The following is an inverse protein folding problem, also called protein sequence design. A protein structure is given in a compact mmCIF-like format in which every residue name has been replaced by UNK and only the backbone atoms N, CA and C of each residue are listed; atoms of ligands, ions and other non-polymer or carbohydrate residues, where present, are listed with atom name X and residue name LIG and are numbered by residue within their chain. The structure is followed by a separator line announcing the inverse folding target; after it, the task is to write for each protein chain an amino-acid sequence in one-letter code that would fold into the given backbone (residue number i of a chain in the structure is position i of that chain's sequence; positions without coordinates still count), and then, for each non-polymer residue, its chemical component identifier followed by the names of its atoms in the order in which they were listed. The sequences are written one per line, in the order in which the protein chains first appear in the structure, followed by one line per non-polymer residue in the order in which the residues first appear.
data_IF_144687498215
#
_entry.id   IF_144687498215
#
_cell.length_a   1.000
_cell.length_b   1.000
_cell.length_c   1.000
_cell.angle_alpha   90.00
_cell.angle_beta   90.00
_cell.angle_gamma   90.00
#
_symmetry.space_group_name_H-M   'P 1'
#
loop_
_entity.id
_entity.type
_entity.pdbx_description
1 polymer ?
#
# COMPACT_ATOMS: atom_id res chain seq x y z
N UNK A 1 16.71 -4.05 -1.43
CA UNK A 1 15.33 -4.05 -1.95
C UNK A 1 15.29 -5.31 -2.88
N UNK A 2 14.36 -6.39 -1.40
CA UNK A 2 13.85 -7.45 -1.91
C UNK A 2 12.45 -7.10 -3.37
N UNK A 3 12.42 -7.51 -4.28
CA UNK A 3 11.50 -7.22 -5.57
C UNK A 3 10.40 -7.59 -4.66
N UNK A 4 10.10 -8.44 -3.54
CA UNK A 4 8.97 -9.27 -3.40
C UNK A 4 8.48 -8.48 -2.38
N UNK A 5 9.28 -7.50 -1.43
CA UNK A 5 8.55 -5.96 -0.96
C UNK A 5 7.58 -4.77 -1.74
N UNK A 6 8.79 -4.94 -2.38
CA UNK A 6 8.10 -3.82 -3.72
C UNK A 6 6.84 -4.28 -4.74
N UNK A 7 6.53 -5.49 -4.50
CA UNK A 7 5.24 -5.95 -4.97
C UNK A 7 4.35 -5.61 -4.00
N UNK A 8 4.79 -6.20 -2.75
CA UNK A 8 3.79 -6.73 -1.56
C UNK A 8 3.39 -5.02 -1.09
N UNK A 9 4.47 -3.69 -1.24
CA UNK A 9 3.45 -2.46 -1.01
C UNK A 9 2.66 -2.05 -1.91
N UNK A 10 3.24 -1.93 -3.74
CA UNK A 10 2.32 -1.76 -4.86
C UNK A 10 1.08 -2.63 -4.56
N UNK A 11 0.81 -3.70 -4.37
CA UNK A 11 -0.56 -4.75 -3.94
C UNK A 11 -0.82 -4.13 -2.96
N UNK A 12 -0.76 -3.59 -1.64
CA UNK A 12 -1.47 -2.49 -0.79
C UNK A 12 -2.05 -1.91 -1.25
N UNK A 13 -1.22 -0.98 -1.78
CA UNK A 13 -1.63 0.52 -2.63
C UNK A 13 -2.88 0.50 -3.00
N UNK A 14 -2.15 -0.40 -4.46
CA UNK A 14 -4.20 -0.61 -5.13
C UNK A 14 -4.93 -1.27 -4.60
N UNK A 15 -4.89 -2.02 -3.38
CA UNK A 15 -5.97 -2.61 -2.73
C UNK A 15 -7.07 -1.21 -2.12
N UNK A 16 -5.87 -0.39 -1.47
CA UNK A 16 -6.61 0.72 -0.39
C UNK A 16 -6.76 2.03 -1.74
N UNK A 17 -6.35 1.95 -2.88
CA UNK A 17 -7.37 2.92 -3.68
C UNK A 17 -8.35 2.27 -4.39
N UNK A 18 -8.54 1.11 -4.79
CA UNK A 18 -9.57 0.00 -4.74
C UNK A 18 -11.25 -0.08 -3.98
N UNK A 19 -10.21 0.05 -2.71
CA UNK A 19 -11.32 -0.12 -1.72
C UNK A 19 -12.49 1.26 -1.23
N UNK A 20 -13.05 1.09 -1.14
CA UNK A 20 -14.71 2.08 -1.62
C UNK A 20 -15.27 1.77 0.27
N UNK A 21 -15.29 1.02 0.87
CA UNK A 21 -16.12 0.85 2.36
C UNK A 21 -15.06 1.02 3.17
N UNK A 22 -14.89 1.57 4.12
CA UNK A 22 -14.29 1.60 5.57
C UNK A 22 -13.82 1.05 6.00
N UNK A 23 -15.08 0.00 6.64
CA UNK A 23 -14.71 -1.10 7.64
C UNK A 23 -13.60 -2.10 7.13
N UNK A 24 -14.15 -2.59 5.49
CA UNK A 24 -12.59 -3.28 4.26
C UNK A 24 -11.77 -2.55 4.69
N UNK A 25 -11.25 -1.37 4.43
CA UNK A 25 -9.72 -0.55 4.62
C UNK A 25 -9.33 -0.38 5.78
N UNK A 26 -10.16 -0.69 7.35
CA UNK A 26 -9.22 -1.05 8.33
C UNK A 26 -8.91 -2.14 8.39
N UNK A 27 -9.87 -3.15 7.73
CA UNK A 27 -9.38 -4.44 8.09
C UNK A 27 -8.07 -4.85 7.13
N UNK A 28 -7.62 -4.22 5.84
CA UNK A 28 -6.91 -4.13 4.65
C UNK A 28 -5.66 -3.41 5.61
N UNK A 29 -5.90 -2.12 6.19
CA UNK A 29 -4.69 -1.81 6.84
C UNK A 29 -3.73 -2.91 8.32
N UNK A 30 -4.92 -3.04 9.15
CA UNK A 30 -4.66 -4.29 9.96
C UNK A 30 -3.69 -5.40 9.43
N UNK A 31 -4.22 -6.10 8.46
CA UNK A 31 -3.90 -7.42 7.97
C UNK A 31 -2.52 -7.18 7.56
N UNK A 32 -2.36 -5.67 7.46
CA UNK A 32 -0.43 -5.36 6.16
C UNK A 32 0.18 -4.54 7.22
N UNK A 33 -0.34 -4.25 8.43
CA UNK A 33 0.64 -3.66 9.23
C UNK A 33 1.94 -4.05 9.49
N UNK A 34 2.90 -4.96 9.35
CA UNK A 34 4.07 -5.23 9.21
C UNK A 34 4.35 -4.54 7.79
N UNK A 35 3.74 -3.95 6.72
CA UNK A 35 4.04 -3.30 5.59
C UNK A 35 4.02 -2.15 5.57
N UNK A 36 3.73 -1.82 6.38
CA UNK A 36 3.22 0.22 6.66
C UNK A 36 4.45 0.07 7.93
N UNK A 37 5.72 0.98 6.91
CA UNK A 37 6.69 0.72 6.90
C UNK A 37 7.12 2.24 6.78
N UNK A 38 8.53 3.21 6.98
CA UNK A 38 8.14 4.28 6.18
C UNK A 38 8.98 4.48 4.80
N UNK A 39 9.41 3.12 4.24
CA UNK A 39 9.52 2.52 3.05
C UNK A 39 8.41 2.48 2.27
N UNK A 40 7.23 1.86 2.56
CA UNK A 40 5.87 1.84 2.27
C UNK A 40 5.28 3.33 1.08
N UNK A 41 5.41 4.50 3.03
CA UNK A 41 5.21 5.84 2.16
C UNK A 41 6.05 5.97 1.35
N UNK A 42 7.15 5.92 1.02
CA UNK A 42 8.03 6.96 -0.38
C UNK A 42 7.22 5.83 -1.47
N UNK A 43 7.60 4.46 -1.67
CA UNK A 43 6.60 3.92 -2.29
C UNK A 43 4.85 4.32 -3.19
N UNK A 44 4.39 4.53 -1.73
CA UNK A 44 2.76 5.49 -2.21
C UNK A 44 3.40 6.71 -2.59
N UNK A 45 4.28 7.67 -2.68
CA UNK A 45 4.41 8.76 -3.01
C UNK A 45 4.91 9.01 -4.36
N UNK A 46 5.79 7.51 -4.48
CA UNK A 46 5.90 7.62 -6.10
C UNK A 46 5.09 7.06 -6.99
N UNK A 47 3.88 6.20 -6.13
CA UNK A 47 3.26 5.70 -6.92
C UNK A 47 2.31 6.55 -7.32
N UNK A 48 1.54 7.41 -6.57
CA UNK A 48 1.23 9.09 -6.66
C UNK A 48 1.65 9.40 -7.55
N UNK A 49 2.74 9.99 -8.03
CA UNK A 49 3.69 10.40 -8.94
C UNK A 49 3.28 10.15 -10.42
N UNK A 50 3.49 8.75 -10.32
CA UNK A 50 3.08 8.07 -11.24
C UNK A 50 1.98 8.01 -12.11
N UNK A 51 1.03 8.22 -11.14
CA UNK A 51 -0.20 8.11 -11.57
C UNK A 51 -0.93 9.76 -12.25
N UNK A 52 0.23 10.85 -12.09
CA UNK A 52 -0.07 12.16 -12.33
C UNK A 52 0.17 12.41 -13.59
#
# INVERSE_FOLDING_TARGET
MNEQHAQAYVNLIEQLLACTDDEELNKILQANQELIDPQFLQVMENYATWLK
#
